data_IF_737742762890
#
_entry.id   IF_737742762890
#
_cell.length_a   1.000
_cell.length_b   1.000
_cell.length_c   1.000
_cell.angle_alpha   90.00
_cell.angle_beta   90.00
_cell.angle_gamma   90.00
#
_symmetry.space_group_name_H-M   'P 1'
#
loop_
_entity.id
_entity.type
_entity.pdbx_description
1 polymer ?
#
# COMPACT_ATOMS: atom_id res chain seq x y z
N UNK A 1 -20.75 -29.84 -8.79
CA UNK A 1 -20.09 -29.01 -9.38
C UNK A 1 -19.07 -27.77 -8.73
N UNK A 2 -17.75 -27.46 -9.67
CA UNK A 2 -16.68 -26.44 -8.89
C UNK A 2 -17.50 -25.16 -8.81
N UNK A 3 -16.78 -24.06 -7.94
CA UNK A 3 -16.86 -23.25 -7.73
C UNK A 3 -16.42 -22.38 -9.35
N UNK A 4 -16.07 -23.31 -10.38
CA UNK A 4 -15.47 -22.57 -11.48
C UNK A 4 -16.47 -22.13 -12.61
N UNK A 5 -17.71 -23.00 -12.06
CA UNK A 5 -18.69 -22.93 -13.13
C UNK A 5 -19.74 -21.61 -12.33
N UNK A 6 -19.46 -21.12 -11.00
CA UNK A 6 -20.46 -19.71 -10.60
C UNK A 6 -19.76 -18.68 -11.44
N UNK A 7 -18.77 -18.67 -11.38
CA UNK A 7 -17.82 -18.02 -11.97
C UNK A 7 -17.41 -17.24 -13.60
N UNK A 8 -18.23 -18.59 -14.29
CA UNK A 8 -18.09 -18.05 -16.03
C UNK A 8 -19.93 -17.13 -16.16
N UNK A 9 -20.79 -17.19 -15.14
CA UNK A 9 -22.31 -16.80 -15.62
C UNK A 9 -22.06 -15.61 -14.62
N UNK A 10 -20.88 -14.67 -13.76
CA UNK A 10 -21.10 -13.70 -14.07
C UNK A 10 -20.74 -12.41 -14.42
N UNK A 11 -21.52 -11.60 -14.84
CA UNK A 11 -21.10 -10.75 -15.58
C UNK A 11 -20.55 -9.54 -14.71
N UNK A 12 -19.04 -9.47 -14.73
CA UNK A 12 -18.50 -8.63 -13.82
C UNK A 12 -17.86 -6.65 -14.65
N UNK A 13 -18.48 -5.95 -14.00
CA UNK A 13 -17.71 -4.47 -14.54
C UNK A 13 -17.19 -3.91 -13.38
N UNK A 14 -15.89 -3.79 -13.53
CA UNK A 14 -15.07 -3.02 -13.09
C UNK A 14 -15.10 -1.53 -13.32
N UNK A 15 -15.87 -0.80 -12.25
CA UNK A 15 -15.16 1.08 -12.46
C UNK A 15 -14.28 1.88 -11.95
N UNK A 16 -13.71 2.70 -12.25
CA UNK A 16 -12.93 3.65 -11.91
C UNK A 16 -12.69 5.21 -12.56
N UNK A 17 -12.51 5.97 -11.38
CA UNK A 17 -12.73 7.16 -11.35
C UNK A 17 -11.50 8.30 -12.39
N UNK A 18 -11.57 8.57 -13.30
CA UNK A 18 -10.44 9.12 -14.47
C UNK A 18 -11.08 10.46 -14.83
N UNK A 19 -10.53 11.51 -13.76
CA UNK A 19 -10.64 12.86 -14.37
C UNK A 19 -10.52 13.20 -15.92
N UNK A 20 -9.49 12.33 -16.07
CA UNK A 20 -9.49 12.87 -17.61
C UNK A 20 -10.42 12.64 -18.66
N UNK A 21 -11.76 11.40 -18.23
CA UNK A 21 -12.82 10.98 -19.14
C UNK A 21 -13.52 12.28 -19.29
N UNK A 22 -14.36 12.50 -20.18
CA UNK A 22 -15.47 13.62 -20.82
C UNK A 22 -16.42 12.97 -20.13
N UNK A 23 -16.37 11.64 -20.58
CA UNK A 23 -18.19 11.39 -20.46
C UNK A 23 -17.64 9.73 -20.02
N UNK A 24 -19.15 9.48 -19.38
CA UNK A 24 -19.02 8.19 -18.83
C UNK A 24 -19.02 6.81 -19.95
N UNK A 25 -17.51 6.38 -20.01
CA UNK A 25 -17.04 5.01 -20.78
C UNK A 25 -17.10 3.87 -20.64
N UNK A 26 -18.00 2.62 -21.15
CA UNK A 26 -17.87 1.51 -20.95
C UNK A 26 -17.16 0.43 -21.82
N UNK A 27 -15.83 -0.05 -21.81
CA UNK A 27 -15.27 -1.13 -22.52
C UNK A 27 -15.28 -2.15 -21.99
N UNK A 28 -15.16 -3.19 -23.04
CA UNK A 28 -15.02 -4.51 -22.70
C UNK A 28 -14.14 -5.26 -23.00
N UNK A 29 -13.36 -6.08 -22.19
CA UNK A 29 -11.93 -6.63 -22.77
C UNK A 29 -11.82 -8.04 -21.67
N UNK A 30 -11.54 -9.35 -22.71
CA UNK A 30 -11.34 -10.41 -21.65
C UNK A 30 -12.58 -11.04 -21.10
N UNK A 31 -13.84 -10.79 -21.50
CA UNK A 31 -14.70 -10.87 -20.76
C UNK A 31 -15.33 -10.07 -19.51
N UNK A 32 -14.75 -9.35 -19.41
CA UNK A 32 -14.71 -7.69 -18.11
C UNK A 32 -14.63 -6.84 -18.99
N UNK A 33 -16.03 -6.12 -18.19
CA UNK A 33 -16.46 -4.88 -18.77
C UNK A 33 -15.62 -3.88 -17.70
N UNK A 34 -15.20 -2.56 -18.33
CA UNK A 34 -14.75 -1.40 -17.60
C UNK A 34 -15.57 -0.26 -17.91
N UNK A 35 -15.41 0.17 -16.65
CA UNK A 35 -16.18 2.01 -17.02
C UNK A 35 -15.28 2.82 -16.19
N UNK A 36 -15.00 4.03 -16.82
CA UNK A 36 -14.47 5.17 -16.42
C UNK A 36 -15.06 6.03 -16.31
N UNK A 37 -15.18 6.87 -14.90
CA UNK A 37 -16.38 7.23 -14.80
C UNK A 37 -15.61 8.88 -14.30
N UNK A 38 -16.42 10.01 -15.29
CA UNK A 38 -15.67 11.37 -15.06
C UNK A 38 -15.69 11.76 -14.01
N UNK A 39 -16.11 11.87 -12.68
CA UNK A 39 -16.13 12.39 -12.06
C UNK A 39 -16.42 11.48 -10.55
N UNK A 40 -15.81 11.26 -9.41
CA UNK A 40 -16.66 10.31 -8.12
C UNK A 40 -18.10 11.20 -7.83
N UNK A 41 -18.91 11.45 -8.32
CA UNK A 41 -20.10 11.90 -7.66
C UNK A 41 -21.27 10.97 -7.56
N UNK A 42 -22.34 11.10 -7.08
CA UNK A 42 -23.25 10.02 -7.02
C UNK A 42 -24.25 10.24 -8.33
N UNK A 43 -24.32 11.39 -8.46
CA UNK A 43 -24.63 11.58 -10.16
C UNK A 43 -24.64 10.73 -11.20
N UNK A 44 -22.87 10.63 -11.13
CA UNK A 44 -22.45 9.59 -11.98
C UNK A 44 -22.29 8.42 -11.53
N UNK A 45 -22.43 8.23 -10.35
CA UNK A 45 -22.49 6.73 -10.05
C UNK A 45 -23.81 6.13 -10.66
N UNK A 46 -24.93 7.11 -10.02
CA UNK A 46 -26.22 6.81 -10.33
C UNK A 46 -26.25 6.16 -12.06
N UNK A 47 -25.92 7.54 -12.71
CA UNK A 47 -26.26 6.87 -14.69
C UNK A 47 -25.12 5.93 -14.01
N UNK A 48 -24.11 5.36 -13.99
CA UNK A 48 -23.81 4.14 -14.50
C UNK A 48 -24.22 2.94 -13.54
N UNK A 49 -24.92 3.02 -12.75
CA UNK A 49 -25.65 1.62 -12.02
C UNK A 49 -27.05 1.49 -13.04
N UNK A 50 -27.72 2.31 -13.22
CA UNK A 50 -28.37 2.87 -14.03
C UNK A 50 -28.51 1.63 -15.56
N UNK A 51 -27.44 2.29 -15.78
CA UNK A 51 -26.90 1.85 -17.52
C UNK A 51 -26.57 0.30 -17.09
N UNK A 52 -25.67 -0.17 -16.06
CA UNK A 52 -25.04 -1.55 -15.70
C UNK A 52 -26.22 -2.73 -15.16
N UNK A 53 -27.39 -1.78 -14.42
CA UNK A 53 -28.24 -2.81 -13.59
C UNK A 53 -27.83 -3.98 -12.51
N UNK A 54 -26.83 -3.63 -11.98
CA UNK A 54 -25.88 -5.06 -11.05
C UNK A 54 -26.59 -5.13 -10.06
N UNK A 55 -26.62 -6.75 -9.69
CA UNK A 55 -27.16 -7.42 -8.63
C UNK A 55 -26.47 -7.08 -7.32
N UNK A 56 -25.31 -6.57 -7.26
CA UNK A 56 -24.50 -6.08 -6.22
C UNK A 56 -23.40 -5.22 -6.61
N UNK A 57 -22.87 -3.94 -5.40
CA UNK A 57 -21.88 -3.32 -5.91
C UNK A 57 -20.41 -3.71 -4.89
N UNK A 58 -19.48 -4.30 -5.18
CA UNK A 58 -18.66 -4.65 -4.61
C UNK A 58 -17.62 -3.14 -4.82
N UNK A 59 -17.24 -2.47 -3.42
CA UNK A 59 -16.37 -1.29 -3.28
C UNK A 59 -15.01 -1.70 -2.82
N UNK A 60 -14.11 -2.06 -3.56
CA UNK A 60 -12.57 -2.38 -3.36
C UNK A 60 -11.93 -1.30 -2.76
N UNK A 61 -11.59 -1.18 -1.06
CA UNK A 61 -10.99 0.12 -0.72
C UNK A 61 -11.84 1.11 -0.09
N UNK A 62 -11.84 1.14 1.05
CA UNK A 62 -12.70 2.37 1.74
C UNK A 62 -12.18 3.62 1.93
N UNK A 63 -10.67 3.65 1.52
CA UNK A 63 -10.02 5.16 2.03
C UNK A 63 -10.65 6.49 0.71
N UNK A 64 -10.96 6.18 -0.49
CA UNK A 64 -11.40 6.81 -1.34
C UNK A 64 -12.53 7.66 -1.29
N UNK A 65 -12.52 8.95 -1.74
CA UNK A 65 -14.06 9.11 -1.64
C UNK A 65 -15.04 8.87 -2.86
N UNK A 66 -15.07 8.84 -3.81
CA UNK A 66 -15.68 7.62 -4.62
C UNK A 66 -16.19 6.42 -3.97
N UNK A 67 -15.63 5.46 -2.72
CA UNK A 67 -16.11 4.70 -2.38
C UNK A 67 -17.36 4.83 -1.78
N UNK A 68 -17.68 6.68 -0.94
CA UNK A 68 -18.37 6.65 -0.32
C UNK A 68 -19.86 7.74 -1.07
N UNK A 69 -19.26 7.62 -2.57
CA UNK A 69 -20.48 8.25 -3.78
C UNK A 69 -20.77 7.13 -4.16
N UNK A 70 -20.43 6.02 -4.63
CA UNK A 70 -20.88 4.97 -5.03
C UNK A 70 -21.83 4.23 -3.74
N UNK A 71 -21.13 3.79 -3.21
CA UNK A 71 -21.71 2.90 -1.88
C UNK A 71 -23.53 4.31 -1.32
N UNK A 72 -23.63 5.57 -1.62
CA UNK A 72 -24.43 6.54 -1.41
C UNK A 72 -25.92 6.39 -3.08
N UNK A 73 -24.94 6.16 -4.33
CA UNK A 73 -25.89 5.86 -5.09
C UNK A 73 -26.03 4.49 -5.32
N UNK A 74 -25.54 3.56 -4.98
CA UNK A 74 -26.30 1.81 -4.85
C UNK A 74 -27.06 2.12 -3.69
N UNK A 75 -26.93 2.72 -2.86
CA UNK A 75 -28.03 2.38 -1.53
C UNK A 75 -29.21 3.33 -1.85
N UNK A 76 -29.30 5.00 -2.98
CA UNK A 76 -30.32 5.07 -3.36
C UNK A 76 -30.54 4.13 -3.87
N UNK A 77 -30.73 3.47 -4.77
CA UNK A 77 -30.79 2.68 -6.44
C UNK A 77 -31.47 1.12 -5.53
N UNK A 78 -31.21 0.90 -4.15
CA UNK A 78 -31.63 -0.35 -3.63
C UNK A 78 -31.06 -1.59 -3.51
N UNK A 79 -29.65 -0.85 -4.45
CA UNK A 79 -28.70 -2.26 -4.56
C UNK A 79 -27.80 -2.75 -3.59
N UNK A 80 -27.79 -4.10 -2.66
CA UNK A 80 -26.88 -4.27 -2.18
C UNK A 80 -25.21 -4.01 -2.36
N UNK A 81 -24.61 -3.38 -1.11
CA UNK A 81 -22.93 -3.26 -1.19
C UNK A 81 -22.51 -3.86 -0.44
N UNK A 82 -21.10 -4.94 -0.64
CA UNK A 82 -20.37 -5.48 0.42
C UNK A 82 -18.92 -4.22 0.11
N UNK A 83 -18.31 -4.31 1.38
CA UNK A 83 -17.09 -3.29 1.49
C UNK A 83 -16.22 -3.86 1.79
N UNK A 84 -15.26 -4.21 1.08
CA UNK A 84 -13.74 -4.89 1.42
C UNK A 84 -12.63 -4.07 1.60
N UNK A 85 -12.15 -4.22 2.81
CA UNK A 85 -11.17 -3.07 3.59
C UNK A 85 -10.13 -3.53 2.96
N UNK A 86 -8.85 -2.18 2.54
CA UNK A 86 -7.86 -2.83 1.86
C UNK A 86 -6.65 -2.58 3.38
N UNK A 87 -7.02 -1.55 3.53
CA UNK A 87 -5.54 -0.88 4.58
C UNK A 87 -7.26 -0.33 5.89
N UNK A 88 -6.05 -0.46 6.83
CA UNK A 88 -6.76 0.38 8.11
C UNK A 88 -6.66 1.69 8.01
N UNK A 89 -7.01 2.43 7.49
CA UNK A 89 -6.46 3.52 7.17
C UNK A 89 -6.28 4.91 8.65
N UNK A 90 -7.40 4.46 9.75
CA UNK A 90 -7.66 5.19 10.96
C UNK A 90 -6.04 5.15 11.77
N UNK A 91 -5.22 3.60 11.73
CA UNK A 91 -4.04 3.06 12.19
C UNK A 91 -3.25 3.70 11.39
N UNK A 92 -2.88 3.58 9.96
CA UNK A 92 -2.10 4.08 9.22
C UNK A 92 -1.97 5.55 9.44
N UNK A 93 -2.67 6.41 9.81
CA UNK A 93 -2.87 7.82 10.19
C UNK A 93 -2.35 7.65 11.28
N UNK A 94 -2.54 7.02 12.59
CA UNK A 94 -2.20 7.39 13.52
C UNK A 94 -0.44 6.89 13.82
N UNK A 95 -0.04 6.00 12.47
CA UNK A 95 1.09 5.86 13.38
C UNK A 95 2.19 6.08 11.91
N UNK A 96 1.71 6.83 10.87
CA UNK A 96 1.99 7.01 9.75
C UNK A 96 3.48 7.89 10.18
N UNK A 97 3.97 8.31 11.04
CA UNK A 97 5.29 9.15 11.54
C UNK A 97 5.98 8.79 12.73
N UNK A 98 5.52 7.84 13.18
CA UNK A 98 5.66 6.90 14.33
C UNK A 98 7.51 7.00 14.25
N UNK A 99 8.67 7.72 15.18
CA UNK A 99 9.71 7.24 15.40
C UNK A 99 10.65 8.37 14.20
N UNK A 100 10.05 8.90 13.83
CA UNK A 100 9.77 10.81 13.20
C UNK A 100 10.78 11.80 13.84
N UNK A 101 11.72 12.35 13.67
CA UNK A 101 12.04 13.24 14.64
C UNK A 101 11.19 14.49 14.37
N UNK A 102 10.81 15.04 15.82
CA UNK A 102 9.70 15.92 15.58
C UNK A 102 10.23 17.33 15.16
N UNK A 103 11.06 17.61 14.51
CA UNK A 103 11.60 18.80 13.61
C UNK A 103 11.51 18.67 12.30
N UNK A 104 11.18 17.60 11.69
CA UNK A 104 10.82 17.27 10.48
C UNK A 104 9.75 16.83 10.20
N UNK A 105 8.72 17.18 11.05
CA UNK A 105 6.99 17.05 11.12
C UNK A 105 6.54 18.48 10.32
N UNK A 106 7.00 19.18 10.55
CA UNK A 106 6.42 20.62 9.82
C UNK A 106 7.45 21.17 8.84
N UNK A 107 6.80 21.79 7.96
CA UNK A 107 7.36 22.45 6.60
C UNK A 107 6.56 23.61 6.74
N UNK A 108 7.28 24.64 6.16
CA UNK A 108 7.33 26.20 5.68
C UNK A 108 6.62 26.70 4.11
N UNK A 109 6.14 27.63 4.24
CA UNK A 109 5.18 28.50 3.25
C UNK A 109 5.52 27.90 1.50
N UNK A 110 6.93 28.18 1.73
CA UNK A 110 7.70 28.18 0.59
C UNK A 110 7.79 26.09 0.10
N UNK A 111 7.64 25.36 1.35
CA UNK A 111 7.50 24.15 0.80
C UNK A 111 6.45 24.07 0.19
N UNK A 112 5.26 24.20 0.93
CA UNK A 112 4.19 23.84 0.35
C UNK A 112 3.58 24.62 -0.60
N UNK A 113 4.17 25.72 -1.19
CA UNK A 113 3.89 26.18 -2.60
C UNK A 113 4.61 25.70 -3.55
N UNK A 114 5.57 24.74 -3.40
CA UNK A 114 6.24 23.73 -4.44
C UNK A 114 6.00 22.61 -4.45
N UNK A 115 5.26 21.99 -3.35
CA UNK A 115 4.79 20.76 -3.16
C UNK A 115 3.35 20.51 -4.26
N UNK A 116 2.75 21.98 -4.29
CA UNK A 116 1.93 21.66 -5.20
C UNK A 116 1.85 21.27 -6.89
N UNK A 117 3.47 21.19 -7.62
CA UNK A 117 4.14 21.22 -8.74
C UNK A 117 4.84 19.77 -8.08
N UNK A 118 5.15 19.18 -6.94
CA UNK A 118 6.02 18.11 -6.72
C UNK A 118 5.43 17.49 -5.67
N UNK A 119 4.24 16.75 -5.77
CA UNK A 119 4.11 16.47 -4.07
C UNK A 119 4.31 15.42 -4.10
N UNK A 120 4.50 15.22 -2.68
CA UNK A 120 4.29 13.98 -1.97
C UNK A 120 5.75 13.76 -0.87
N UNK A 121 6.75 14.56 -1.13
CA UNK A 121 8.15 14.75 -0.25
C UNK A 121 7.20 14.99 1.36
N UNK A 122 6.40 16.32 1.59
CA UNK A 122 6.14 16.94 3.00
C UNK A 122 5.73 16.33 3.81
N UNK A 123 5.91 15.66 4.98
CA UNK A 123 5.45 14.77 5.81
C UNK A 123 4.07 15.63 6.65
N UNK A 124 3.83 17.10 6.66
CA UNK A 124 2.83 16.93 7.42
C UNK A 124 1.79 17.37 6.46
N UNK A 125 1.57 17.44 5.25
CA UNK A 125 1.06 17.35 4.31
C UNK A 125 0.50 15.69 3.84
N UNK A 126 1.73 14.60 3.95
CA UNK A 126 1.27 13.35 3.81
C UNK A 126 0.42 13.16 5.28
N UNK A 127 0.74 13.30 6.22
CA UNK A 127 -0.28 13.18 7.53
C UNK A 127 -1.85 14.02 7.04
N UNK A 128 -1.71 15.02 6.81
CA UNK A 128 -3.22 15.33 6.16
C UNK A 128 -3.94 14.85 5.26
N UNK A 129 -3.72 14.27 4.33
CA UNK A 129 -3.71 13.42 3.47
C UNK A 129 -3.92 12.15 4.10
N UNK A 130 -3.30 11.14 4.63
CA UNK A 130 -3.73 9.88 5.37
C UNK A 130 -5.00 10.32 6.72
N UNK A 131 -4.68 11.21 7.32
CA UNK A 131 -6.11 12.02 8.04
C UNK A 131 -7.79 12.07 6.79
N UNK A 132 -7.64 12.69 5.95
CA UNK A 132 -8.53 12.84 4.65
C UNK A 132 -9.05 11.36 4.40
N UNK A 133 -7.87 10.14 4.60
CA UNK A 133 -8.47 8.82 4.02
C UNK A 133 -9.21 8.17 5.12
N UNK A 134 -8.36 8.26 6.51
CA UNK A 134 -9.20 7.95 7.71
C UNK A 134 -10.57 7.92 7.55
N UNK A 135 -10.58 9.71 7.57
CA UNK A 135 -12.17 10.10 7.50
C UNK A 135 -12.89 9.46 6.78
N UNK A 136 -12.75 9.06 5.65
CA UNK A 136 -13.53 8.78 4.29
C UNK A 136 -13.51 7.08 4.18
N UNK A 137 -12.89 6.65 4.99
CA UNK A 137 -12.70 4.91 5.32
C UNK A 137 -13.88 4.96 6.62
N UNK A 138 -13.78 5.18 7.67
CA UNK A 138 -14.97 5.53 8.54
C UNK A 138 -16.01 5.99 8.42
N UNK A 139 -16.34 7.04 7.18
CA UNK A 139 -17.32 7.44 6.88
C UNK A 139 -18.08 6.37 5.98
N UNK A 140 -17.97 5.49 4.81
CA UNK A 140 -18.11 4.66 4.40
C UNK A 140 -18.59 3.23 5.57
N UNK A 141 -17.51 2.78 5.78
CA UNK A 141 -17.70 1.76 7.71
C UNK A 141 -18.92 2.08 8.20
N UNK A 142 -19.11 2.81 8.53
CA UNK A 142 -20.25 3.66 9.41
C UNK A 142 -21.63 3.66 8.82
N UNK A 143 -21.50 3.29 7.34
CA UNK A 143 -22.67 2.95 6.59
C UNK A 143 -22.70 1.87 5.81
N UNK A 144 -22.06 0.77 6.17
CA UNK A 144 -21.55 -0.63 5.90
C UNK A 144 -23.02 -1.10 6.61
N UNK A 145 -23.22 -2.28 5.60
CA UNK A 145 -23.90 -3.26 6.04
C UNK A 145 -22.90 -4.71 6.04
N UNK A 146 -22.60 -5.07 4.86
CA UNK A 146 -22.01 -6.25 4.31
C UNK A 146 -19.75 -5.56 4.51
N UNK A 147 -19.40 -5.88 5.46
CA UNK A 147 -17.64 -5.91 5.16
C UNK A 147 -17.21 -7.22 5.01
N UNK A 148 -16.08 -7.00 3.87
CA UNK A 148 -15.22 -8.45 3.77
C UNK A 148 -13.88 -7.29 4.07
N UNK A 149 -13.14 -9.02 4.22
CA UNK A 149 -11.97 -8.35 4.94
C UNK A 149 -10.68 -9.86 4.73
N UNK A 150 -9.32 -10.13 5.76
CA UNK A 150 -8.70 -10.73 5.63
C UNK A 150 -8.04 -11.37 6.86
N UNK A 151 -8.12 -10.19 7.57
CA UNK A 151 -7.32 -10.62 8.86
C UNK A 151 -7.91 -9.87 10.22
N UNK A 152 -7.45 -10.52 11.55
CA UNK A 152 -8.49 -9.81 12.83
C UNK A 152 -8.05 -8.65 13.14
N UNK A 153 -6.87 -8.44 12.48
CA UNK A 153 -6.92 -6.81 12.59
C UNK A 153 -7.68 -6.23 12.00
N UNK A 154 -8.06 -6.26 10.68
CA UNK A 154 -9.14 -5.70 10.24
C UNK A 154 -10.48 -5.29 10.82
N UNK A 155 -10.73 -7.07 10.66
CA UNK A 155 -12.11 -7.64 11.63
C UNK A 155 -12.37 -6.60 13.33
N UNK A 156 -11.33 -6.38 13.66
CA UNK A 156 -11.22 -5.86 14.86
C UNK A 156 -11.58 -4.51 14.63
N UNK A 157 -11.04 -3.61 13.79
CA UNK A 157 -11.45 -2.40 12.92
C UNK A 157 -12.43 -2.40 12.49
N UNK A 158 -13.21 -2.85 11.89
CA UNK A 158 -14.46 -3.04 11.52
C UNK A 158 -15.63 -3.21 12.44
N UNK A 159 -15.14 -3.75 13.48
CA UNK A 159 -16.17 -4.10 14.56
C UNK A 159 -16.63 -3.38 15.53
N UNK A 160 -15.31 -2.59 15.72
CA UNK A 160 -15.36 -0.74 16.08
C UNK A 160 -16.13 0.24 15.74
N UNK A 161 -15.59 0.55 14.28
CA UNK A 161 -16.25 1.38 13.30
C UNK A 161 -17.54 1.38 12.68
N UNK A 162 -17.79 0.20 12.33
CA UNK A 162 -19.29 -0.40 12.11
C UNK A 162 -19.62 -1.93 12.59
N UNK A 163 -20.19 -1.81 13.73
CA UNK A 163 -20.14 -2.63 14.52
C UNK A 163 -21.80 -3.38 14.38
N UNK A 164 -22.67 -2.91 13.18
CA UNK A 164 -23.90 -3.55 13.14
C UNK A 164 -23.80 -3.69 11.44
N UNK A 165 -22.44 -3.90 11.43
CA UNK A 165 -22.00 -5.06 9.98
C UNK A 165 -21.89 -6.30 10.29
N UNK A 166 -22.00 -7.23 9.00
CA UNK A 166 -22.12 -8.27 8.86
C UNK A 166 -20.29 -8.46 8.19
N UNK A 167 -19.69 -9.13 9.19
CA UNK A 167 -17.78 -8.87 8.73
C UNK A 167 -17.85 -10.87 7.78
N UNK A 168 -17.47 -10.67 6.35
CA UNK A 168 -17.08 -12.16 6.06
C UNK A 168 -15.45 -12.02 5.93
N UNK A 169 -14.77 -13.14 6.00
CA UNK A 169 -13.18 -13.15 5.93
C UNK A 169 -13.42 -14.02 4.30
N UNK A 170 -12.43 -13.15 3.31
CA UNK A 170 -12.32 -13.34 2.03
C UNK A 170 -10.57 -13.02 2.04
N UNK A 171 -9.88 -13.90 1.51
CA UNK A 171 -8.25 -13.95 1.09
C UNK A 171 -8.52 -13.39 -0.04
N UNK A 172 -7.34 -12.79 -0.39
CA UNK A 172 -7.17 -12.30 -1.68
C UNK A 172 -5.90 -13.62 -2.06
N UNK A 173 -5.90 -13.54 -3.58
CA UNK A 173 -4.73 -14.62 -4.49
C UNK A 173 -3.54 -13.65 -4.45
N UNK A 174 -2.78 -13.78 -4.19
CA UNK A 174 -1.17 -13.31 -4.62
C UNK A 174 -1.23 -13.31 -6.23
N UNK A 175 0.08 -12.93 -6.50
CA UNK A 175 0.59 -12.61 -7.47
C UNK A 175 0.62 -13.89 -8.72
N UNK A 176 0.38 -14.36 -9.65
CA UNK A 176 0.84 -15.65 -10.04
C UNK A 176 2.08 -16.67 -9.95
N UNK A 177 3.24 -15.55 -10.22
CA UNK A 177 4.37 -15.81 -10.09
C UNK A 177 4.82 -16.81 -8.73
N UNK A 178 4.43 -16.08 -7.49
CA UNK A 178 5.03 -16.92 -6.54
C UNK A 178 4.38 -18.02 -5.62
N UNK A 179 3.24 -18.30 -6.94
CA UNK A 179 2.31 -20.14 -6.39
C UNK A 179 3.07 -20.89 -7.25
N UNK A 180 4.49 -21.01 -8.31
CA UNK A 180 5.66 -21.97 -9.00
C UNK A 180 6.68 -21.82 -8.67
N UNK A 181 7.61 -23.26 -8.31
CA UNK A 181 9.04 -23.40 -8.43
C UNK A 181 9.53 -22.67 -9.35
N UNK A 182 11.00 -22.10 -8.70
CA UNK A 182 11.49 -22.86 -7.30
C UNK A 182 11.30 -21.64 -6.19
N UNK A 183 11.49 -22.38 -4.87
CA UNK A 183 11.09 -21.67 -3.77
C UNK A 183 12.01 -21.63 -3.25
N UNK A 184 12.32 -20.85 -2.15
CA UNK A 184 13.19 -20.53 -1.26
C UNK A 184 14.16 -21.98 -0.21
N UNK A 185 15.48 -21.90 -0.61
CA UNK A 185 15.87 -22.79 -0.07
C UNK A 185 17.00 -22.30 0.92
N UNK A 186 17.02 -22.92 2.51
CA UNK A 186 18.34 -22.90 3.67
C UNK A 186 19.51 -22.89 2.59
N UNK A 187 20.39 -21.18 2.66
CA UNK A 187 21.49 -21.41 2.08
C UNK A 187 22.55 -21.49 3.67
N UNK A 188 23.75 -21.92 3.59
CA UNK A 188 24.85 -21.57 5.04
C UNK A 188 24.85 -20.20 4.34
N UNK A 189 24.94 -19.53 5.64
CA UNK A 189 24.89 -18.13 5.98
C UNK A 189 26.85 -17.94 5.87
N UNK A 190 26.66 -17.22 5.09
CA UNK A 190 28.51 -17.16 4.70
C UNK A 190 28.43 -15.69 6.09
N UNK A 191 29.12 -15.19 5.86
CA UNK A 191 29.75 -13.58 6.74
C UNK A 191 28.40 -12.68 5.97
N UNK A 192 28.31 -12.81 4.96
CA UNK A 192 27.52 -11.96 4.08
C UNK A 192 25.61 -12.47 3.97
N UNK A 193 24.96 -12.39 4.86
CA UNK A 193 23.84 -12.54 4.89
C UNK A 193 22.79 -10.71 3.79
N UNK A 194 21.65 -11.67 3.31
CA UNK A 194 21.03 -10.58 2.45
C UNK A 194 20.05 -10.57 3.04
N UNK A 195 19.52 -9.10 3.39
CA UNK A 195 18.28 -8.96 4.08
C UNK A 195 17.35 -8.04 3.03
N UNK A 196 16.28 -8.59 2.79
CA UNK A 196 15.09 -7.58 1.69
C UNK A 196 14.11 -6.88 2.91
N UNK A 197 13.74 -5.78 2.52
CA UNK A 197 12.80 -4.40 3.00
C UNK A 197 12.19 -4.33 1.18
N UNK A 198 11.12 -5.12 1.13
CA UNK A 198 9.95 -4.61 -0.28
C UNK A 198 9.39 -3.25 0.05
N UNK A 199 9.72 -2.07 0.44
CA UNK A 199 9.51 -0.65 0.73
C UNK A 199 10.08 0.01 1.76
N UNK A 200 10.74 1.12 1.23
CA UNK A 200 11.25 2.02 2.52
C UNK A 200 11.07 3.43 2.30
N UNK A 201 10.09 4.26 1.25
CA UNK A 201 10.44 5.58 0.97
C UNK A 201 9.30 6.16 1.84
N UNK A 202 8.93 6.06 2.64
CA UNK A 202 8.20 6.48 3.69
C UNK A 202 7.68 6.18 4.94
N UNK A 203 7.57 6.87 6.12
CA UNK A 203 7.84 6.71 7.61
C UNK A 203 7.07 5.74 8.10
N UNK A 204 5.90 5.24 7.89
CA UNK A 204 5.12 3.88 8.31
C UNK A 204 5.87 2.56 7.85
N UNK A 205 6.55 2.90 6.51
CA UNK A 205 7.51 1.38 6.67
C UNK A 205 8.81 1.46 7.20
N UNK A 206 9.10 2.09 8.06
CA UNK A 206 10.28 2.08 9.09
C UNK A 206 11.15 1.71 8.74
N UNK A 207 11.98 2.37 7.37
CA UNK A 207 13.43 1.98 6.87
C UNK A 207 14.24 2.51 8.36
N UNK A 208 13.97 3.53 8.84
CA UNK A 208 14.60 4.62 9.79
C UNK A 208 15.30 3.36 11.16
N UNK A 209 14.20 2.61 11.54
CA UNK A 209 14.40 1.81 12.35
C UNK A 209 15.37 0.51 11.91
N UNK A 210 15.18 -0.14 11.03
CA UNK A 210 16.13 -0.99 10.22
C UNK A 210 17.42 -0.38 10.13
N UNK A 211 17.57 0.90 9.72
CA UNK A 211 19.22 1.20 9.43
C UNK A 211 19.18 1.84 11.18
N UNK A 212 18.83 1.72 12.08
CA UNK A 212 19.38 1.94 13.52
C UNK A 212 19.94 0.84 14.16
N UNK A 213 19.01 -0.26 13.71
CA UNK A 213 19.68 -1.86 13.51
C UNK A 213 20.95 -2.44 13.25
N UNK A 214 21.03 -2.01 11.94
CA UNK A 214 21.57 -2.77 11.46
C UNK A 214 23.04 -2.65 11.63
N UNK A 215 23.71 -1.79 12.14
CA UNK A 215 25.15 -1.19 12.55
C UNK A 215 25.44 -2.97 13.83
N UNK A 216 23.95 -3.63 14.81
CA UNK A 216 24.76 -4.55 15.59
C UNK A 216 24.39 -5.52 15.10
N UNK A 217 23.58 -6.06 13.66
CA UNK A 217 23.44 -7.06 12.56
C UNK A 217 24.82 -7.37 11.88
N UNK A 218 25.81 -6.08 12.14
CA UNK A 218 27.05 -5.77 11.06
C UNK A 218 28.05 -6.51 12.09
N UNK A 219 27.95 -5.61 13.09
CA UNK A 219 29.19 -6.22 14.62
C UNK A 219 28.80 -7.64 14.29
N UNK A 220 27.92 -8.79 13.61
CA UNK A 220 28.36 -10.30 13.81
C UNK A 220 28.17 -10.46 12.22
N UNK A 221 27.92 -9.99 11.68
CA UNK A 221 27.98 -10.38 10.02
C UNK A 221 28.44 -9.36 9.32
N UNK A 222 29.56 -8.89 9.11
CA UNK A 222 30.23 -7.61 8.54
C UNK A 222 29.94 -7.32 7.23
N UNK A 223 30.12 -8.53 6.67
CA UNK A 223 29.30 -8.48 4.76
C UNK A 223 27.99 -8.06 4.86
N UNK A 224 27.02 -8.35 5.43
CA UNK A 224 25.81 -8.00 5.47
C UNK A 224 25.15 -6.66 4.72
N UNK A 225 23.88 -7.13 3.80
CA UNK A 225 23.18 -6.45 2.98
C UNK A 225 21.94 -5.93 3.52
N UNK A 226 21.49 -4.98 3.74
CA UNK A 226 20.25 -4.45 3.24
C UNK A 226 19.83 -3.97 1.90
N UNK A 227 18.82 -4.96 1.38
CA UNK A 227 18.28 -4.34 -0.06
C UNK A 227 17.19 -3.91 -0.08
N UNK A 228 16.98 -2.45 -0.74
CA UNK A 228 15.48 -2.10 -0.72
C UNK A 228 15.29 -2.00 -1.35
N UNK A 229 13.87 -2.51 -2.06
CA UNK A 229 13.12 -2.43 -3.12
C UNK A 229 12.47 -1.37 -3.62
N UNK A 230 12.10 -0.64 -4.51
CA UNK A 230 11.92 0.42 -5.04
C UNK A 230 12.67 1.74 -4.84
N UNK A 231 12.64 2.94 -5.72
CA UNK A 231 13.33 4.06 -6.10
C UNK A 231 14.29 4.37 -4.46
N UNK A 232 15.72 4.59 -5.11
CA UNK A 232 16.51 5.51 -4.10
C UNK A 232 16.25 6.62 -3.94
N UNK A 233 16.55 7.44 -2.69
CA UNK A 233 16.37 8.53 -2.55
C UNK A 233 16.83 9.38 -3.54
N UNK A 234 15.90 10.22 -3.97
CA UNK A 234 16.39 11.72 -5.34
C UNK A 234 17.71 12.07 -4.79
N UNK A 235 17.85 11.75 -6.16
CA UNK A 235 19.59 12.56 -6.40
C UNK A 235 19.41 13.15 -7.97
N UNK A 236 19.42 14.51 -7.86
CA UNK A 236 19.27 15.42 -9.41
C UNK A 236 20.82 15.90 -9.47
N UNK A 237 22.09 15.35 -8.86
CA UNK A 237 23.24 16.40 -8.92
C UNK A 237 23.08 17.27 -7.36
N UNK A 238 24.31 17.62 -7.46
CA UNK A 238 25.20 18.78 -6.97
C UNK A 238 24.53 20.11 -6.53
N UNK A 239 23.51 20.50 -7.60
CA UNK A 239 22.39 22.31 -7.39
C UNK A 239 21.81 21.87 -7.23
N UNK A 240 20.54 20.78 -7.54
CA UNK A 240 19.29 20.36 -7.26
C UNK A 240 19.64 19.79 -5.83
N UNK A 241 20.38 19.65 -5.33
CA UNK A 241 20.16 18.44 -4.02
C UNK A 241 19.91 19.93 -2.81
N UNK A 242 20.20 20.66 -2.11
CA UNK A 242 19.83 21.48 -1.48
C UNK A 242 18.75 21.49 -1.29
N UNK A 243 17.28 21.83 -2.92
CA UNK A 243 16.17 21.92 -2.59
C UNK A 243 15.53 20.61 -2.76
N UNK A 244 15.96 19.43 -3.07
CA UNK A 244 15.67 18.27 -3.12
C UNK A 244 14.98 17.45 -1.73
N UNK A 245 16.85 17.93 -1.42
CA UNK A 245 16.71 17.38 -0.09
C UNK A 245 15.96 18.47 1.39
N UNK A 246 15.77 19.65 1.06
CA UNK A 246 14.49 20.16 1.52
C UNK A 246 13.28 19.59 1.19
N UNK A 247 12.73 19.25 0.53
CA UNK A 247 11.31 18.96 -0.38
C UNK A 247 11.20 17.83 0.22
N UNK A 248 11.80 16.53 0.40
CA UNK A 248 12.00 15.25 0.93
C UNK A 248 12.63 14.95 2.25
N UNK A 249 12.49 15.38 2.99
CA UNK A 249 12.79 15.22 4.67
C UNK A 249 12.87 14.12 5.21
N UNK A 250 12.27 13.25 5.06
CA UNK A 250 12.25 11.70 5.62
C UNK A 250 13.87 11.04 4.88
N UNK A 251 13.27 11.03 3.31
CA UNK A 251 14.05 10.53 2.33
C UNK A 251 15.65 10.66 3.03
N UNK A 252 15.97 12.08 2.69
CA UNK A 252 17.02 12.77 3.05
C UNK A 252 17.66 12.46 4.69
N UNK A 253 16.69 12.48 5.69
CA UNK A 253 17.35 12.20 7.23
C UNK A 253 17.76 10.55 6.83
N UNK A 254 16.75 9.86 6.99
CA UNK A 254 17.63 8.01 5.84
C UNK A 254 18.49 8.41 5.49
N UNK A 255 19.01 9.11 4.25
CA UNK A 255 20.20 8.91 3.68
C UNK A 255 21.43 9.64 4.99
N UNK A 256 21.16 10.44 5.52
CA UNK A 256 22.03 11.21 6.72
C UNK A 256 22.19 10.28 7.45
N UNK A 257 21.35 9.35 7.90
CA UNK A 257 21.10 8.44 8.54
C UNK A 257 22.19 7.24 8.47
N UNK A 258 21.76 6.61 7.19
CA UNK A 258 22.80 5.93 6.34
C UNK A 258 24.16 6.38 6.59
N UNK A 259 24.84 7.02 6.44
CA UNK A 259 26.13 7.68 6.00
C UNK A 259 27.07 8.29 7.55
N UNK A 260 25.68 8.64 8.61
CA UNK A 260 26.19 8.75 10.05
C UNK A 260 26.39 7.44 11.17
N UNK A 261 25.68 6.42 10.07
CA UNK A 261 25.91 4.94 10.85
C UNK A 261 26.90 4.43 10.17
N UNK A 262 27.73 4.63 8.67
CA UNK A 262 29.07 4.25 8.20
C UNK A 262 28.14 2.81 7.69
N UNK A 263 26.59 2.84 7.06
CA UNK A 263 26.08 1.81 6.38
C UNK A 263 26.01 2.15 4.62
N UNK A 264 26.91 2.80 3.97
CA UNK A 264 26.64 3.08 3.08
C UNK A 264 26.86 2.31 1.76
N UNK A 265 27.87 1.30 2.02
CA UNK A 265 28.24 0.07 1.37
C UNK A 265 27.35 -1.09 1.77
N UNK A 266 26.35 -0.81 2.34
CA UNK A 266 25.89 -2.06 3.49
C UNK A 266 24.48 -1.59 2.70
N UNK A 267 23.54 -0.99 2.83
CA UNK A 267 22.24 -0.08 2.02
C UNK A 267 22.35 -0.25 0.42
N UNK A 268 21.51 -1.03 -0.24
CA UNK A 268 21.40 -1.12 -2.09
C UNK A 268 20.26 -1.08 -1.89
N UNK A 269 19.72 0.03 -2.97
CA UNK A 269 18.53 -0.08 -3.39
C UNK A 269 18.50 -0.63 -5.08
N UNK A 270 17.56 -1.39 -5.23
CA UNK A 270 17.36 -1.89 -6.25
C UNK A 270 16.57 -1.08 -7.42
N UNK A 271 16.22 -0.01 -7.46
CA UNK A 271 14.78 -0.09 -7.93
C UNK A 271 13.49 -0.44 -8.20
N UNK A 272 12.38 0.17 -8.53
CA UNK A 272 11.23 -0.98 -8.91
C UNK A 272 11.42 -1.94 -9.45
N UNK A 273 10.69 -3.04 -8.82
CA UNK A 273 10.79 -4.38 -9.29
C UNK A 273 9.26 -4.76 -9.64
N UNK A 274 9.28 -5.47 -10.76
CA UNK A 274 8.26 -6.21 -11.55
C UNK A 274 8.17 -7.23 -10.31
N UNK A 275 6.74 -8.03 -11.22
CA UNK A 275 6.31 -9.62 -10.56
C UNK A 275 7.77 -10.38 -10.26
N UNK A 276 7.96 -10.34 -11.40
CA UNK A 276 9.58 -11.46 -11.93
C UNK A 276 10.86 -11.35 -10.74
N UNK A 277 11.04 -10.01 -11.07
CA UNK A 277 12.09 -10.04 -10.47
C UNK A 277 12.64 -9.68 -8.76
N UNK A 278 10.86 -8.95 -8.50
CA UNK A 278 10.66 -9.43 -7.11
C UNK A 278 10.78 -10.30 -6.20
N UNK A 279 10.26 -11.21 -7.31
CA UNK A 279 10.32 -13.08 -6.63
C UNK A 279 11.76 -13.46 -6.62
N UNK A 280 12.55 -13.24 -7.74
CA UNK A 280 14.25 -13.22 -7.56
C UNK A 280 14.59 -13.09 -6.08
N UNK A 281 14.38 -11.38 -6.23
CA UNK A 281 15.07 -10.96 -5.39
C UNK A 281 14.41 -11.42 -3.70
N UNK A 282 13.05 -11.48 -3.54
CA UNK A 282 12.92 -12.96 -2.58
C UNK A 282 13.96 -14.49 -2.37
N UNK A 283 14.21 -14.77 -3.58
CA UNK A 283 14.99 -16.07 -3.16
C UNK A 283 16.28 -15.83 -3.25
N UNK A 284 16.92 -14.48 -3.86
CA UNK A 284 17.82 -14.25 -3.35
C UNK A 284 18.57 -13.68 -1.68
N UNK A 285 17.61 -13.27 -1.03
CA UNK A 285 17.86 -13.03 0.26
C UNK A 285 17.48 -14.34 1.30
N UNK A 286 18.39 -14.01 2.26
CA UNK A 286 18.41 -14.81 3.46
C UNK A 286 17.58 -14.50 4.50
N UNK A 287 16.84 -13.14 4.41
CA UNK A 287 15.58 -12.80 5.49
C UNK A 287 14.64 -11.63 5.07
N UNK A 288 13.20 -11.82 5.16
CA UNK A 288 12.74 -10.77 4.71
C UNK A 288 12.03 -9.80 6.20
N UNK A 289 12.42 -8.61 5.66
CA UNK A 289 12.19 -7.92 6.75
C UNK A 289 10.65 -6.69 6.78
N UNK A 290 9.74 -6.69 7.60
CA UNK A 290 8.55 -6.37 7.44
C UNK A 290 8.65 -5.49 8.71
N UNK A 291 8.80 -4.02 8.48
CA UNK A 291 8.63 -3.56 9.29
C UNK A 291 8.05 -2.48 10.06
N UNK A 292 7.40 -2.28 8.61
CA UNK A 292 5.94 -1.30 9.34
C UNK A 292 5.65 -1.19 10.33
N UNK A 293 4.53 0.15 10.71
CA UNK A 293 4.31 0.29 12.01
C UNK A 293 2.58 -0.46 11.59
N UNK A 294 2.03 -0.33 10.63
CA UNK A 294 0.72 -0.12 10.40
C UNK A 294 0.53 -1.34 9.15
N UNK A 295 -0.09 -2.56 8.85
CA UNK A 295 -0.10 -3.70 7.96
C UNK A 295 -1.49 -4.37 8.32
N UNK A 296 -1.89 -4.29 6.94
CA UNK A 296 -2.92 -5.11 6.83
C UNK A 296 -3.28 -6.16 5.68
N UNK A 297 -2.35 -7.56 6.37
CA UNK A 297 -2.26 -8.40 5.24
C UNK A 297 -1.45 -8.07 3.51
N UNK A 298 0.30 -7.59 4.25
CA UNK A 298 0.53 -7.01 3.33
C UNK A 298 0.37 -8.17 2.19
N UNK A 299 0.61 -7.79 0.80
CA UNK A 299 1.35 -8.69 -0.24
C UNK A 299 2.88 -9.28 -0.08
N UNK A 300 3.24 -8.31 0.19
CA UNK A 300 4.84 -8.40 0.21
C UNK A 300 5.31 -9.71 1.62
N UNK A 301 4.35 -9.95 2.01
CA UNK A 301 4.32 -10.55 3.34
C UNK A 301 4.08 -11.91 2.67
N UNK A 302 2.90 -12.28 2.26
CA UNK A 302 2.68 -13.43 1.74
C UNK A 302 3.08 -13.70 0.39
N UNK A 303 3.98 -13.08 -0.14
CA UNK A 303 4.56 -13.55 -1.40
C UNK A 303 6.21 -14.17 -0.58
N UNK A 304 6.60 -13.53 0.18
CA UNK A 304 7.87 -14.16 0.87
C UNK A 304 7.65 -15.52 1.74
N UNK A 305 6.01 -15.88 2.50
CA UNK A 305 5.85 -17.02 2.77
C UNK A 305 5.34 -17.49 2.04
N UNK A 306 5.05 -17.74 0.94
CA UNK A 306 4.42 -18.73 -0.30
C UNK A 306 6.14 -19.05 -0.95
N UNK A 307 7.02 -18.30 -0.90
CA UNK A 307 8.06 -19.06 -0.83
C UNK A 307 9.08 -19.33 0.03
N UNK A 308 8.90 -19.31 0.91
CA UNK A 308 9.31 -20.24 2.11
C UNK A 308 10.39 -19.23 2.76
N UNK A 309 10.69 -17.60 2.45
CA UNK A 309 11.85 -17.02 2.98
C UNK A 309 11.38 -17.11 4.46
N UNK A 310 12.12 -17.08 5.45
CA UNK A 310 12.39 -16.43 6.51
C UNK A 310 12.08 -14.94 6.77
N UNK A 311 11.77 -14.87 7.87
CA UNK A 311 11.31 -13.59 7.81
C UNK A 311 10.84 -12.44 9.20
N UNK A 312 11.16 -11.58 9.70
CA UNK A 312 11.12 -11.18 10.68
C UNK A 312 10.01 -9.47 11.21
N UNK A 313 9.31 -9.89 11.34
CA UNK A 313 8.21 -8.69 11.77
C UNK A 313 9.15 -8.06 12.99
N UNK A 314 8.66 -6.34 12.79
CA UNK A 314 8.87 -5.62 13.92
C UNK A 314 8.01 -5.15 14.32
#
# INVERSE_FOLDING_TARGET
RGLGDVYKRQAITVASVDARAETLTVCSKSGVSFALVPTGSVENFSVLLKKIAPDLVHIWGTEYAAARTIQQAAQAAGIPVLVGIQGVMVDCALHLNDGVPARLLHSCAAQHLIDRHVPGGLLDVNQARFDTLAQSEAAVLANARHVTGRTSFDRSAVQKLAPQASYYPCNETLRPEFYTPPVWHPRTFGEAPVLLLSQGNYPLKNLHTVLKALPAVLAQYPGAVLRVAGWPPLDKGPLLRPVIDWMFPYQTWCKQLTRRLGLADHVQYTGPLDAAAMRQAYLDADLFLLPSYSENSPNSLGEAMLLGLPLSLI
#
